data_IF_624258190799
#
_entry.id   IF_624258190799
#
_cell.length_a   1.000
_cell.length_b   1.000
_cell.length_c   1.000
_cell.angle_alpha   90.00
_cell.angle_beta   90.00
_cell.angle_gamma   90.00
#
_symmetry.space_group_name_H-M   'P 1'
#
loop_
_entity.id
_entity.type
_entity.pdbx_description
1 polymer ?
#
# COMPACT_ATOMS: atom_id res chain seq x y z
N UNK A 1 -4.46 15.95 -10.10
CA UNK A 1 -4.59 14.64 -9.48
C UNK A 1 -3.05 14.24 -8.60
N UNK A 2 -2.98 14.03 -6.94
CA UNK A 2 -2.17 13.38 -6.12
C UNK A 2 -1.94 12.43 -6.05
N UNK A 3 -1.33 11.63 -6.03
CA UNK A 3 -0.85 10.10 -5.59
C UNK A 3 -0.17 9.73 -4.42
N UNK A 4 -0.91 9.33 -3.37
CA UNK A 4 0.65 8.70 -2.27
C UNK A 4 0.31 6.89 -2.46
N UNK A 5 1.34 6.86 -2.77
CA UNK A 5 2.01 4.92 -2.44
C UNK A 5 1.73 4.66 -1.07
N UNK A 6 0.52 4.32 -0.88
CA UNK A 6 0.76 3.71 0.81
C UNK A 6 0.78 1.90 0.79
N UNK A 7 0.06 2.21 2.18
CA UNK A 7 0.48 0.60 2.17
C UNK A 7 -0.56 -0.25 3.25
N UNK A 8 -1.47 -1.15 3.28
CA UNK A 8 -1.82 -1.78 4.58
C UNK A 8 -1.21 -1.71 5.79
N UNK A 9 0.23 -1.53 6.05
CA UNK A 9 0.63 -0.94 7.43
C UNK A 9 0.28 0.84 7.57
N UNK A 10 -0.40 1.43 6.81
CA UNK A 10 -0.42 2.66 7.05
C UNK A 10 -2.14 2.55 8.30
N UNK A 11 -2.89 1.24 8.11
CA UNK A 11 -4.07 0.89 8.57
C UNK A 11 -4.04 -0.31 9.61
N UNK A 12 -3.23 -0.77 9.33
CA UNK A 12 -2.67 -2.16 10.74
C UNK A 12 -1.09 -2.34 10.89
N UNK A 13 -1.18 -2.59 12.58
CA UNK A 13 0.01 -2.76 12.74
C UNK A 13 0.67 -3.92 12.55
N UNK A 14 2.45 -3.85 11.77
CA UNK A 14 3.06 -4.88 11.88
C UNK A 14 4.14 -4.63 13.20
N UNK A 15 4.52 -6.24 13.64
CA UNK A 15 5.92 -6.17 14.78
C UNK A 15 7.26 -6.15 14.13
N UNK A 16 7.96 -5.03 14.57
CA UNK A 16 9.24 -4.77 13.56
C UNK A 16 8.65 -3.66 12.86
N UNK A 17 7.81 -3.56 12.53
CA UNK A 17 7.33 -2.11 11.67
C UNK A 17 7.34 -1.11 11.94
N UNK A 18 7.50 -0.36 13.15
CA UNK A 18 7.19 0.65 13.82
C UNK A 18 7.43 2.13 13.06
N UNK A 19 8.37 2.24 12.47
CA UNK A 19 8.88 3.47 11.66
C UNK A 19 7.93 3.58 10.11
N UNK A 20 7.99 2.35 9.82
CA UNK A 20 7.34 1.78 8.54
C UNK A 20 5.64 1.98 8.43
N UNK A 21 5.18 1.85 9.48
CA UNK A 21 3.39 2.07 10.10
C UNK A 21 3.06 3.13 10.47
N UNK A 22 3.91 4.05 11.12
CA UNK A 22 4.14 5.09 11.23
C UNK A 22 4.05 6.24 10.22
N UNK A 23 5.05 6.23 9.25
CA UNK A 23 5.26 7.15 8.46
C UNK A 23 3.99 7.04 7.11
N UNK A 24 3.83 5.74 7.35
CA UNK A 24 2.78 5.25 6.31
C UNK A 24 0.89 6.35 6.38
N UNK A 25 0.80 5.47 8.12
CA UNK A 25 -0.45 6.43 8.85
C UNK A 25 -0.05 7.92 8.59
N UNK A 26 1.03 8.35 8.97
CA UNK A 26 0.77 9.71 8.92
C UNK A 26 0.70 10.54 7.59
N UNK A 27 1.33 9.93 6.81
CA UNK A 27 1.31 10.19 5.10
C UNK A 27 0.05 10.21 4.90
N UNK A 28 -1.29 9.17 5.03
CA UNK A 28 -2.76 8.95 4.64
C UNK A 28 -3.13 10.46 5.17
N UNK A 29 -2.97 10.05 6.50
CA UNK A 29 -3.88 11.27 7.67
C UNK A 29 -3.24 13.03 7.01
N UNK A 30 -2.28 13.13 6.60
CA UNK A 30 -1.50 14.31 5.72
C UNK A 30 -2.28 14.71 4.55
N UNK A 31 -2.52 13.64 3.66
CA UNK A 31 -3.61 13.83 2.05
C UNK A 31 -4.74 13.83 2.56
N UNK A 32 -5.48 13.05 3.29
CA UNK A 32 -6.86 13.18 3.76
C UNK A 32 -7.33 14.70 4.34
N UNK A 33 -5.84 15.47 5.04
CA UNK A 33 -6.17 17.00 5.45
C UNK A 33 -5.99 17.67 4.39
N UNK A 34 -5.03 17.51 3.50
CA UNK A 34 -4.80 18.11 2.07
C UNK A 34 -6.06 18.01 1.11
N UNK A 35 -6.65 16.83 0.88
CA UNK A 35 -7.72 17.11 0.55
C UNK A 35 -9.05 17.68 0.26
N UNK A 36 -9.17 17.99 2.12
CA UNK A 36 -10.12 18.97 2.80
C UNK A 36 -9.71 20.36 2.65
N UNK A 37 -8.68 20.51 2.35
CA UNK A 37 -7.69 22.24 1.96
C UNK A 37 -8.29 22.32 0.77
N UNK A 38 -8.11 21.21 -0.35
CA UNK A 38 -8.08 21.45 -1.68
C UNK A 38 -8.99 20.59 -2.30
N UNK A 39 -10.72 20.78 -2.09
CA UNK A 39 -11.48 20.35 -2.75
C UNK A 39 -11.31 20.29 -4.30
N UNK A 40 -10.83 21.07 -4.68
CA UNK A 40 -10.53 21.00 -6.31
C UNK A 40 -9.49 20.04 -6.91
N UNK A 41 -8.55 19.33 -6.20
CA UNK A 41 -7.82 18.42 -6.26
C UNK A 41 -8.36 16.62 -5.65
N UNK A 42 -8.42 15.89 -6.57
CA UNK A 42 -8.48 14.57 -6.67
C UNK A 42 -7.03 14.00 -6.04
N UNK A 43 -7.12 13.34 -4.75
CA UNK A 43 -5.94 12.60 -4.45
C UNK A 43 -6.23 11.14 -4.15
N UNK A 44 -5.62 10.14 -4.09
CA UNK A 44 -5.88 8.78 -3.94
C UNK A 44 -4.29 8.23 -3.15
N UNK A 45 -4.82 7.47 -1.88
CA UNK A 45 -4.32 6.71 -1.41
C UNK A 45 -3.91 4.99 -1.42
N UNK A 46 -3.30 4.88 -2.58
CA UNK A 46 -3.18 3.56 -3.39
C UNK A 46 -2.01 2.58 -3.14
N UNK A 47 -2.46 1.98 -1.15
CA UNK A 47 -1.99 0.45 -1.35
C UNK A 47 -1.46 -0.42 -2.71
N UNK A 48 -0.10 -1.02 -2.65
CA UNK A 48 0.38 -1.84 -3.88
C UNK A 48 -0.16 -3.16 -3.83
N UNK A 49 -0.76 -3.77 -2.58
CA UNK A 49 -0.21 -4.86 -1.72
C UNK A 49 1.38 -5.27 -1.84
N UNK A 50 1.46 -6.63 -1.33
CA UNK A 50 2.67 -7.09 -2.03
C UNK A 50 3.38 -7.41 -2.96
N UNK A 51 4.61 -6.45 -3.05
CA UNK A 51 5.19 -6.45 -4.98
C UNK A 51 6.75 -6.99 -4.70
N UNK A 52 6.91 -7.67 -5.83
CA UNK A 52 8.14 -8.22 -5.94
C UNK A 52 9.45 -7.42 -6.36
N UNK A 53 10.04 -6.89 -5.23
CA UNK A 53 11.15 -5.81 -4.93
C UNK A 53 12.37 -5.82 -3.87
N UNK A 54 12.76 -4.91 -4.03
CA UNK A 54 14.35 -5.24 -3.20
C UNK A 54 13.97 -4.76 -1.89
N UNK A 55 12.59 -4.28 -1.48
CA UNK A 55 12.00 -3.79 -0.27
C UNK A 55 11.66 -5.17 0.13
N UNK A 56 10.63 -5.91 -1.01
CA UNK A 56 9.79 -7.00 -0.20
C UNK A 56 10.83 -8.09 -0.08
N UNK A 57 11.97 -8.61 -1.06
CA UNK A 57 13.08 -9.16 -0.62
C UNK A 57 13.17 -8.90 0.87
N UNK A 58 13.66 -7.79 1.10
CA UNK A 58 14.81 -6.90 2.13
C UNK A 58 13.43 -7.44 3.46
N UNK A 59 11.97 -7.68 3.49
CA UNK A 59 10.90 -8.02 4.05
C UNK A 59 11.26 -9.34 4.41
N UNK A 60 11.43 -10.29 3.45
CA UNK A 60 11.47 -11.97 3.60
C UNK A 60 12.82 -12.04 4.54
N UNK A 61 13.66 -11.21 4.19
CA UNK A 61 15.31 -11.76 5.13
C UNK A 61 14.91 -10.92 6.53
N UNK A 62 14.82 -9.56 6.72
CA UNK A 62 14.97 -9.09 8.03
C UNK A 62 14.13 -8.74 8.97
N UNK A 63 12.80 -8.81 8.58
CA UNK A 63 11.93 -8.35 9.42
C UNK A 63 11.65 -9.81 10.38
N UNK A 64 11.27 -8.83 11.95
CA UNK A 64 11.98 -9.91 13.59
C UNK A 64 10.75 -10.75 13.80
N UNK A 65 9.24 -10.18 13.08
CA UNK A 65 7.98 -11.47 13.92
C UNK A 65 8.30 -12.70 12.52
N UNK A 66 8.05 -13.64 13.26
CA UNK A 66 8.57 -15.04 13.12
C UNK A 66 7.42 -15.25 11.95
N UNK A 67 6.49 -14.47 12.61
CA UNK A 67 5.39 -15.62 11.85
C UNK A 67 5.03 -14.13 10.22
N UNK A 68 5.01 -12.86 10.74
CA UNK A 68 5.30 -12.36 9.34
C UNK A 68 6.45 -12.66 8.52
N UNK A 69 7.60 -13.39 8.71
CA UNK A 69 8.79 -13.45 8.00
C UNK A 69 8.77 -15.27 7.72
N UNK A 70 7.58 -16.14 8.17
CA UNK A 70 7.20 -17.12 7.18
C UNK A 70 6.42 -16.82 6.24
N UNK A 71 5.31 -15.98 6.34
CA UNK A 71 3.79 -15.96 5.12
C UNK A 71 5.25 -14.85 4.46
N UNK A 72 5.52 -14.17 4.40
CA UNK A 72 5.94 -13.23 3.31
C UNK A 72 7.28 -14.37 1.95
N UNK A 73 8.03 -14.97 3.22
CA UNK A 73 8.33 -16.47 2.29
C UNK A 73 7.94 -17.24 1.69
N UNK A 74 6.77 -17.86 2.12
CA UNK A 74 5.41 -18.65 1.43
C UNK A 74 4.65 -17.96 0.20
N UNK A 75 4.75 -16.71 0.23
CA UNK A 75 3.88 -15.75 -0.37
C UNK A 75 5.17 -15.73 -1.84
N UNK A 76 6.60 -15.80 -1.52
CA UNK A 76 7.67 -15.73 -2.69
C UNK A 76 7.57 -17.50 -3.24
N UNK A 77 7.72 -18.20 -2.56
CA UNK A 77 7.60 -19.70 -2.63
C UNK A 77 6.55 -20.34 -3.84
N UNK A 78 5.62 -20.24 -2.70
CA UNK A 78 4.26 -19.99 -3.61
C UNK A 78 3.93 -19.20 -5.02
N UNK A 79 4.46 -18.00 -5.35
CA UNK A 79 4.47 -17.36 -6.23
C UNK A 79 3.12 -16.30 -6.31
N UNK A 80 2.99 -16.22 -4.85
CA UNK A 80 1.66 -15.34 -4.76
C UNK A 80 1.95 -13.54 -4.75
N UNK A 81 3.74 -13.26 -4.08
CA UNK A 81 3.54 -11.79 -4.51
C UNK A 81 3.47 -11.05 -5.75
N UNK A 82 2.93 -9.90 -5.78
CA UNK A 82 2.54 -9.21 -7.29
C UNK A 82 3.83 -9.00 -7.87
N UNK A 83 3.86 -8.89 -9.56
CA UNK A 83 4.80 -8.17 -10.18
C UNK A 83 4.16 -6.71 -10.30
N UNK A 84 5.54 -5.80 -10.76
CA UNK A 84 5.52 -4.23 -10.89
C UNK A 84 4.39 -3.84 -11.38
N UNK A 85 4.23 -4.43 -12.88
CA UNK A 85 3.12 -4.85 -14.13
C UNK A 85 1.87 -4.66 -13.20
N UNK A 86 1.99 -5.56 -12.42
CA UNK A 86 0.45 -6.13 -12.27
C UNK A 86 -0.36 -5.35 -11.28
N UNK A 87 0.44 -4.67 -10.07
CA UNK A 87 -0.10 -3.33 -9.08
C UNK A 87 -0.13 -2.09 -10.10
N UNK A 88 0.92 -1.76 -11.25
CA UNK A 88 0.38 -0.64 -11.70
C UNK A 88 -0.52 -0.51 -12.93
N UNK A 89 -0.79 -1.77 -13.54
CA UNK A 89 -2.07 -1.97 -14.12
C UNK A 89 -3.29 -2.03 -13.16
N UNK A 90 -2.83 -2.19 -12.24
CA UNK A 90 -4.26 -2.69 -11.09
C UNK A 90 -4.42 -1.02 -10.74
N UNK A 91 -3.26 -0.30 -10.26
CA UNK A 91 -3.73 1.59 -10.07
C UNK A 91 -4.06 2.39 -11.35
N UNK A 92 -3.91 1.69 -12.53
CA UNK A 92 -4.48 2.68 -13.68
C UNK A 92 -5.74 2.15 -13.60
N UNK A 93 -6.43 0.86 -13.44
CA UNK A 93 -7.80 0.66 -13.28
C UNK A 93 -8.98 1.11 -12.44
N UNK A 94 -7.96 1.16 -11.28
CA UNK A 94 -8.37 2.27 -10.36
C UNK A 94 -8.33 3.35 -10.19
N UNK A 95 -7.71 4.27 -11.54
CA UNK A 95 -8.00 6.04 -11.66
C UNK A 95 -8.99 5.61 -12.59
N UNK A 96 -8.91 4.91 -13.51
CA UNK A 96 -10.23 4.89 -14.67
C UNK A 96 -11.67 4.37 -14.28
N UNK A 97 -11.81 3.60 -13.34
CA UNK A 97 -12.77 3.52 -12.48
C UNK A 97 -13.28 4.64 -11.68
N UNK A 98 -11.94 5.30 -11.04
CA UNK A 98 -12.69 6.12 -10.13
C UNK A 98 -14.11 5.67 -8.86
N UNK A 99 -13.57 4.71 -8.79
CA UNK A 99 -15.01 4.46 -7.38
C UNK A 99 -14.33 4.62 -6.31
N UNK A 100 -13.69 5.80 -5.99
CA UNK A 100 -13.48 6.44 -4.61
C UNK A 100 -13.72 7.79 -4.28
N UNK A 101 -13.59 7.83 -2.72
CA UNK A 101 -13.99 9.37 -2.38
C UNK A 101 -12.13 9.97 -2.39
N UNK A 102 -11.98 11.29 -2.83
CA UNK A 102 -10.81 11.72 -2.70
C UNK A 102 -10.07 11.82 -1.14
N UNK A 103 -8.81 11.35 -0.95
CA UNK A 103 -7.89 10.57 -0.18
C UNK A 103 -8.77 9.06 0.36
N UNK A 104 -9.43 8.60 -0.23
CA UNK A 104 -9.47 7.16 0.14
C UNK A 104 -8.57 6.21 -0.21
N UNK A 105 -8.43 5.30 0.98
CA UNK A 105 -8.08 4.32 1.15
C UNK A 105 -8.13 3.48 0.05
N UNK A 106 -7.67 3.18 -0.89
CA UNK A 106 -7.60 1.73 -1.85
C UNK A 106 -6.56 0.82 -2.04
N UNK A 107 -7.31 -0.31 -1.42
CA UNK A 107 -6.04 -1.64 -1.35
C UNK A 107 -5.80 -1.89 -2.95
N UNK A 108 -4.72 -2.64 -3.58
CA UNK A 108 -4.81 -3.55 -5.08
C UNK A 108 -6.13 -4.80 -4.34
N UNK A 109 -5.82 -5.38 -3.26
CA UNK A 109 -7.20 -6.32 -2.99
C UNK A 109 -8.99 -5.57 -3.03
N UNK A 110 -8.63 -4.86 -3.23
CA UNK A 110 -10.37 -3.90 -2.89
C UNK A 110 -10.61 -3.97 -3.68
N UNK A 111 -12.16 -4.47 -3.84
CA UNK A 111 -13.08 -4.58 -5.06
C UNK A 111 -13.26 -3.33 -6.00
N UNK A 112 -13.40 -3.28 -7.26
CA UNK A 112 -14.12 -1.85 -7.99
C UNK A 112 -15.41 -1.74 -8.10
#
# INVERSE_FOLDING_TARGET
MVINITSLYAIQAGVGCGQYCSVKAAREMYFKVFALENPDVNVLNYAPGPVDTDMFTMVCEKIIDPKAKKAFNEMREKKTVLTTEQTVNRLVQVLKEHKYNSADHVDYYDKL
#
